data_IF_379806417173
#
_entry.id   IF_379806417173
#
_cell.length_a   1.000
_cell.length_b   1.000
_cell.length_c   1.000
_cell.angle_alpha   90.00
_cell.angle_beta   90.00
_cell.angle_gamma   90.00
#
_symmetry.space_group_name_H-M   'P 1'
#
loop_
_entity.id
_entity.type
_entity.pdbx_description
1 polymer ?
#
# COMPACT_ATOMS: atom_id res chain seq x y z
N UNK A 1 0.76 16.03 -1.47
CA UNK A 1 1.76 15.41 -1.16
C UNK A 1 2.14 14.08 -1.95
N UNK A 2 3.16 13.94 -2.66
CA UNK A 2 3.51 12.45 -3.27
C UNK A 2 4.60 12.03 -2.96
N UNK A 3 5.14 12.05 -1.53
CA UNK A 3 6.70 12.42 -1.55
C UNK A 3 7.07 10.56 -1.38
N UNK A 4 5.71 9.66 -1.12
CA UNK A 4 6.85 8.47 -0.61
C UNK A 4 6.96 7.60 -1.13
N UNK A 5 6.10 7.78 -2.74
CA UNK A 5 6.37 6.75 -3.66
C UNK A 5 7.59 7.03 -4.19
N UNK A 6 8.56 8.03 -4.04
CA UNK A 6 9.72 8.26 -4.39
C UNK A 6 10.96 7.87 -3.41
N UNK A 7 10.51 8.02 -2.63
CA UNK A 7 11.98 7.08 -1.80
C UNK A 7 11.99 5.85 -2.05
N UNK A 8 11.45 5.15 -1.79
CA UNK A 8 11.20 3.50 -1.96
C UNK A 8 12.01 3.18 -3.21
N UNK A 9 11.42 4.17 -4.48
CA UNK A 9 12.58 4.02 -5.92
C UNK A 9 13.62 4.33 -5.90
N UNK A 10 13.91 4.78 -5.30
CA UNK A 10 15.45 5.22 -5.36
C UNK A 10 16.67 4.03 -4.18
N UNK A 11 16.03 3.54 -3.75
CA UNK A 11 16.61 2.25 -3.04
C UNK A 11 16.64 1.06 -3.85
N UNK A 12 15.36 0.80 -4.30
CA UNK A 12 14.84 -0.68 -5.09
C UNK A 12 15.13 -0.57 -6.49
N UNK A 13 15.24 0.65 -7.02
CA UNK A 13 15.47 0.90 -8.57
C UNK A 13 13.84 0.70 -9.35
N UNK A 14 14.09 0.84 -10.04
CA UNK A 14 12.71 1.16 -11.29
C UNK A 14 12.12 -0.42 -10.83
N UNK A 15 10.48 0.06 -11.15
CA UNK A 15 9.52 -1.19 -11.39
C UNK A 15 9.25 -1.91 -12.13
N UNK A 16 9.42 -3.03 -12.27
CA UNK A 16 9.75 -4.16 -13.32
C UNK A 16 7.79 -4.50 -13.55
N UNK A 17 7.49 -4.90 -12.29
CA UNK A 17 5.76 -5.40 -12.75
C UNK A 17 5.57 -5.25 -11.05
N UNK A 18 4.27 -5.34 -10.92
CA UNK A 18 3.35 -4.67 -9.54
C UNK A 18 2.09 -6.09 -9.59
N UNK A 19 1.68 -6.81 -8.92
CA UNK A 19 0.74 -7.30 -8.79
C UNK A 19 -0.14 -7.72 -7.61
N UNK A 20 -1.61 -7.91 -7.49
CA UNK A 20 -2.12 -7.11 -6.98
C UNK A 20 -2.27 -8.96 -6.19
N UNK A 21 -1.85 -9.30 -4.87
CA UNK A 21 -2.09 -10.41 -4.17
C UNK A 21 -3.04 -10.63 -3.10
N UNK A 22 -3.34 -9.73 -2.79
CA UNK A 22 -4.31 -9.90 -1.79
C UNK A 22 -5.25 -8.35 -1.45
N UNK A 23 -6.69 -8.57 -1.29
CA UNK A 23 -7.61 -7.23 -0.75
C UNK A 23 -8.18 -8.15 0.10
N UNK A 24 -7.90 -7.36 1.54
CA UNK A 24 -9.16 -7.30 2.63
C UNK A 24 -10.11 -5.98 3.04
N UNK A 25 -11.47 -6.72 3.14
CA UNK A 25 -11.98 -5.56 3.55
C UNK A 25 -12.62 -5.22 4.90
N UNK A 26 -12.46 -4.45 5.72
CA UNK A 26 -12.39 -4.55 7.11
C UNK A 26 -13.29 -3.34 7.49
N UNK A 27 -14.02 -3.30 8.52
CA UNK A 27 -15.10 -2.19 8.72
C UNK A 27 -14.28 -1.22 10.11
N UNK A 28 -13.20 -2.18 11.03
CA UNK A 28 -12.40 -1.90 12.39
C UNK A 28 -10.73 -2.26 11.68
N UNK A 29 -10.08 -1.14 12.41
CA UNK A 29 -8.53 -1.48 12.48
C UNK A 29 -7.93 -1.43 14.11
N UNK A 30 -7.12 -2.29 14.49
CA UNK A 30 -6.64 -1.68 15.31
C UNK A 30 -5.95 -0.45 15.65
N UNK A 31 -6.15 0.66 16.68
CA UNK A 31 -6.22 1.86 16.89
C UNK A 31 -6.85 3.25 15.58
N UNK A 32 -7.57 2.54 15.00
CA UNK A 32 -8.24 3.35 14.50
C UNK A 32 -9.26 3.69 14.13
N UNK A 33 -10.15 4.61 13.67
CA UNK A 33 -11.89 4.49 14.26
C UNK A 33 -12.90 3.88 13.42
N UNK A 34 -13.81 3.77 13.86
CA UNK A 34 -14.74 2.56 12.45
C UNK A 34 -15.18 3.17 11.37
N UNK A 35 -15.10 2.60 10.56
CA UNK A 35 -14.92 3.20 8.72
C UNK A 35 -14.54 2.14 8.07
N UNK A 36 -14.87 2.44 6.74
CA UNK A 36 -14.71 1.31 6.10
C UNK A 36 -13.24 1.29 5.23
N UNK A 37 -12.22 0.18 6.08
CA UNK A 37 -10.90 -0.11 5.74
C UNK A 37 -10.54 -1.07 4.19
N UNK A 38 -10.16 -0.98 3.46
CA UNK A 38 -9.98 -2.19 2.45
C UNK A 38 -7.85 -2.09 2.37
N UNK A 39 -7.68 -3.55 2.94
CA UNK A 39 -5.88 -3.88 3.03
C UNK A 39 -5.67 -4.26 1.57
N UNK A 40 -4.94 -3.73 0.95
CA UNK A 40 -3.95 -3.98 -0.55
C UNK A 40 -2.77 -4.05 -0.31
N UNK A 41 -2.39 -5.91 -0.29
CA UNK A 41 -1.12 -6.54 -0.56
C UNK A 41 -1.07 -6.43 -2.11
N UNK A 42 0.35 -6.22 -2.14
CA UNK A 42 1.01 -5.88 -3.60
C UNK A 42 2.15 -7.06 -3.53
N UNK A 43 2.84 -7.54 -4.54
CA UNK A 43 4.07 -8.00 -4.98
C UNK A 43 4.33 -7.63 -6.04
N UNK A 44 5.55 -6.80 -5.56
CA UNK A 44 6.25 -5.88 -6.29
C UNK A 44 8.06 -6.53 -6.95
N UNK A 45 8.26 -6.80 -7.88
CA UNK A 45 9.42 -6.78 -8.83
C UNK A 45 10.17 -5.57 -9.27
N UNK A 46 10.85 -5.41 -8.21
CA UNK A 46 11.90 -4.22 -8.42
C UNK A 46 13.48 -5.08 -9.09
N UNK A 47 13.46 -3.80 -10.27
CA UNK A 47 15.19 -4.28 -10.70
C UNK A 47 16.19 -4.69 -9.81
N UNK A 48 16.29 -3.71 -8.69
CA UNK A 48 17.51 -4.42 -7.85
C UNK A 48 16.61 -5.16 -6.15
N UNK A 49 15.43 -5.79 -6.28
CA UNK A 49 15.20 -6.33 -5.38
C UNK A 49 13.68 -6.42 -6.33
N UNK A 50 13.67 -8.18 -6.32
CA UNK A 50 12.48 -8.77 -7.42
C UNK A 50 11.61 -9.13 -6.48
N UNK A 51 11.69 -9.28 -5.20
CA UNK A 51 10.60 -9.53 -4.31
C UNK A 51 10.24 -8.53 -3.44
N UNK A 52 9.66 -7.44 -2.95
CA UNK A 52 8.93 -6.58 -2.57
C UNK A 52 7.85 -6.69 -2.14
N UNK A 53 7.14 -6.83 -1.19
CA UNK A 53 5.88 -7.19 -0.78
C UNK A 53 4.86 -5.91 0.01
N UNK A 54 4.59 -4.86 -0.67
CA UNK A 54 3.83 -3.87 -0.22
C UNK A 54 2.65 -3.92 -0.05
N UNK A 55 2.62 -3.51 1.21
CA UNK A 55 0.60 -3.17 1.71
C UNK A 55 0.03 -1.80 1.73
N UNK A 56 -0.96 -1.57 1.41
CA UNK A 56 -1.31 -0.06 1.03
C UNK A 56 -2.90 -0.52 1.90
N UNK A 57 -3.04 0.49 2.85
CA UNK A 57 -4.56 0.59 3.96
C UNK A 57 -5.13 1.80 3.38
N UNK A 58 -6.00 1.75 2.56
CA UNK A 58 -6.95 3.20 1.84
C UNK A 58 -7.96 2.88 3.21
N UNK A 59 -8.59 4.19 3.57
CA UNK A 59 -9.86 4.23 4.21
C UNK A 59 -10.67 5.27 3.78
N UNK A 60 -12.01 5.34 4.01
CA UNK A 60 -12.53 5.99 3.02
C UNK A 60 -13.18 7.43 4.23
N UNK A 61 -13.42 8.33 4.02
CA UNK A 61 -13.29 9.28 4.85
C UNK A 61 -14.01 10.34 3.92
N UNK A 62 -15.58 10.57 4.72
CA UNK A 62 -16.41 11.73 3.97
C UNK A 62 -16.70 11.45 2.40
N UNK A 63 -16.64 10.26 1.89
CA UNK A 63 -16.95 9.49 0.56
C UNK A 63 -16.13 9.39 -0.24
N UNK A 64 -14.62 10.18 0.37
CA UNK A 64 -13.11 10.02 -0.80
C UNK A 64 -12.06 8.52 0.13
N UNK A 65 -11.72 7.97 -1.10
CA UNK A 65 -10.73 7.04 -0.49
C UNK A 65 -9.25 7.77 -0.09
N UNK A 66 -8.96 7.69 1.40
CA UNK A 66 -7.71 7.97 1.50
C UNK A 66 -6.78 7.03 1.55
N UNK A 67 -5.48 7.61 1.39
CA UNK A 67 -4.61 6.64 2.19
C UNK A 67 -4.12 6.65 3.22
N UNK A 68 -4.29 5.72 4.47
CA UNK A 68 -4.15 5.69 5.83
C UNK A 68 -2.89 5.37 5.86
N UNK A 69 -1.89 4.34 5.16
CA UNK A 69 -0.68 3.74 5.44
C UNK A 69 -0.45 2.71 4.13
N UNK A 70 0.84 2.70 4.08
CA UNK A 70 1.62 2.35 3.06
C UNK A 70 3.14 1.93 3.32
N UNK A 71 3.03 0.61 3.45
CA UNK A 71 4.12 -0.36 3.79
C UNK A 71 5.14 -0.94 2.93
N UNK A 72 6.16 -1.45 2.78
CA UNK A 72 7.06 -1.63 2.18
C UNK A 72 7.91 -2.54 2.81
N UNK A 73 8.04 -4.12 2.73
CA UNK A 73 8.91 -5.04 3.07
C UNK A 73 9.60 -5.84 2.12
#
# INVERSE_FOLDING_TARGET
>A
MGGILNSARRDFGAVESRRRIRVIRETSMPGAPFGDYAVFTFQTRFEKKPQITETITPHLEGGDWKVSGYYVN
#
